data_IF_652452104922
#
_entry.id   IF_652452104922
#
_cell.length_a   1.000
_cell.length_b   1.000
_cell.length_c   1.000
_cell.angle_alpha   90.00
_cell.angle_beta   90.00
_cell.angle_gamma   90.00
#
_symmetry.space_group_name_H-M   'P 1'
#
loop_
_entity.id
_entity.type
_entity.pdbx_description
1 polymer ?
#
# COMPACT_ATOMS: atom_id res chain seq x y z
N UNK A 1 -46.56 -19.93 5.57
CA UNK A 1 -46.88 -18.25 5.32
C UNK A 1 -46.57 -17.52 6.09
N UNK A 2 -45.87 -16.40 5.78
CA UNK A 2 -45.54 -15.66 6.84
C UNK A 2 -45.64 -14.08 7.19
N UNK A 3 -45.97 -13.31 8.24
CA UNK A 3 -46.28 -11.94 7.64
C UNK A 3 -44.83 -11.28 7.57
N UNK A 4 -44.91 -9.84 7.05
CA UNK A 4 -44.12 -8.67 6.84
C UNK A 4 -43.25 -8.82 8.21
N UNK A 5 -43.82 -8.82 9.71
CA UNK A 5 -43.25 -8.74 10.54
C UNK A 5 -42.30 -9.51 10.77
N UNK A 6 -42.90 -10.98 10.63
CA UNK A 6 -41.85 -12.69 10.76
C UNK A 6 -40.57 -12.12 9.89
N UNK A 7 -40.94 -12.33 8.71
CA UNK A 7 -39.95 -11.85 7.51
C UNK A 7 -38.76 -11.20 7.89
N UNK A 8 -39.20 -9.67 8.35
CA UNK A 8 -38.28 -8.87 8.85
C UNK A 8 -36.88 -9.94 10.55
N UNK A 9 -37.53 -10.16 11.14
CA UNK A 9 -37.07 -11.04 12.39
C UNK A 9 -36.24 -11.83 11.93
N UNK A 10 -36.91 -12.78 11.24
CA UNK A 10 -35.85 -13.97 10.26
C UNK A 10 -34.60 -13.70 9.02
N UNK A 11 -34.76 -12.66 8.66
CA UNK A 11 -33.63 -11.97 7.57
C UNK A 11 -32.87 -10.97 8.05
N UNK A 12 -33.19 -9.74 9.13
CA UNK A 12 -32.95 -8.95 9.35
C UNK A 12 -32.87 -7.49 8.32
N UNK A 13 -33.79 -7.69 7.33
CA UNK A 13 -34.24 -6.95 6.03
C UNK A 13 -35.13 -6.01 6.98
N UNK A 14 -35.63 -4.72 7.11
CA UNK A 14 -36.66 -3.83 7.64
C UNK A 14 -37.98 -3.54 6.64
N UNK A 15 -38.94 -3.65 7.64
CA UNK A 15 -40.10 -3.26 6.91
C UNK A 15 -40.36 -2.76 5.63
N UNK A 16 -39.58 -1.26 5.59
CA UNK A 16 -39.09 -0.26 4.79
C UNK A 16 -38.47 -1.22 2.94
N UNK A 17 -37.47 -1.87 3.03
CA UNK A 17 -36.80 -2.49 2.29
C UNK A 17 -37.57 -3.69 1.98
N UNK A 18 -38.32 -4.43 2.79
CA UNK A 18 -39.00 -5.81 2.00
C UNK A 18 -40.12 -4.74 1.25
N UNK A 19 -40.58 -3.60 1.83
CA UNK A 19 -41.85 -2.73 0.95
C UNK A 19 -40.93 -2.44 -0.31
N UNK A 20 -39.98 -2.06 -0.56
CA UNK A 20 -39.16 -1.37 -2.09
C UNK A 20 -38.86 -2.59 -2.68
N UNK A 21 -38.78 -3.80 -2.14
CA UNK A 21 -38.90 -4.94 -2.97
C UNK A 21 -39.67 -5.63 -3.54
N UNK A 22 -41.14 -5.28 -2.38
CA UNK A 22 -42.29 -5.68 -3.16
C UNK A 22 -43.00 -4.98 -3.97
N UNK A 23 -42.85 -3.58 -3.86
CA UNK A 23 -43.67 -2.15 -4.41
C UNK A 23 -42.87 -1.44 -5.22
N UNK A 24 -43.11 -1.06 -6.24
CA UNK A 24 -42.80 -0.22 -7.08
C UNK A 24 -43.28 1.32 -6.38
N UNK A 25 -42.02 1.87 -6.27
CA UNK A 25 -42.27 3.38 -5.78
C UNK A 25 -41.66 4.34 -6.44
N UNK A 26 -42.35 4.77 -7.64
CA UNK A 26 -41.62 5.99 -8.51
C UNK A 26 -40.88 7.37 -7.72
N UNK A 27 -41.09 7.49 -6.74
CA UNK A 27 -40.56 8.66 -6.07
C UNK A 27 -39.39 8.18 -5.09
N UNK A 28 -38.76 6.90 -4.68
CA UNK A 28 -38.14 6.40 -3.75
C UNK A 28 -37.23 5.03 -4.12
N UNK A 29 -37.16 4.60 -5.41
CA UNK A 29 -36.60 3.53 -5.71
C UNK A 29 -36.57 2.11 -5.76
N UNK A 30 -38.43 1.54 -5.40
CA UNK A 30 -38.58 0.98 -4.82
C UNK A 30 -38.79 -0.29 -6.29
N UNK A 31 -37.74 -1.29 -6.39
CA UNK A 31 -37.50 -1.99 -7.18
C UNK A 31 -38.93 -2.73 -7.75
N UNK A 32 -39.98 -3.45 -6.87
CA UNK A 32 -41.23 -3.70 -7.52
C UNK A 32 -40.52 -5.07 -7.95
N UNK A 33 -39.86 -5.68 -7.72
CA UNK A 33 -38.72 -7.12 -8.15
C UNK A 33 -39.85 -8.01 -7.82
N UNK A 34 -40.58 -8.26 -6.79
CA UNK A 34 -40.95 -9.33 -5.74
C UNK A 34 -42.46 -9.33 -5.65
N UNK A 35 -43.47 -9.87 -6.07
CA UNK A 35 -44.90 -10.20 -5.79
C UNK A 35 -45.08 -11.26 -3.99
N UNK A 36 -45.80 -11.13 -3.52
CA UNK A 36 -45.82 -11.72 -2.15
C UNK A 36 -46.94 -12.96 -3.00
N UNK A 37 -46.75 -13.96 -2.33
CA UNK A 37 -47.66 -15.26 -2.18
C UNK A 37 -49.24 -15.00 -2.81
N UNK A 38 -49.56 -13.89 -1.67
CA UNK A 38 -51.09 -13.68 -0.87
C UNK A 38 -50.73 -11.58 -0.91
N UNK A 39 -51.32 -10.90 -1.75
CA UNK A 39 -51.15 -9.76 -1.77
C UNK A 39 -52.99 -8.85 -1.75
N UNK A 40 -53.23 -8.72 -0.66
CA UNK A 40 -54.50 -8.23 -0.26
C UNK A 40 -54.17 -6.54 0.11
N UNK A 41 -55.29 -5.30 -0.05
CA UNK A 41 -54.85 -4.44 0.83
C UNK A 41 -54.68 -4.31 2.22
N UNK A 42 -53.51 -3.89 2.22
CA UNK A 42 -53.09 -3.89 4.02
C UNK A 42 -52.62 -5.39 4.58
N UNK A 43 -52.17 -6.60 3.46
CA UNK A 43 -51.75 -7.90 4.09
C UNK A 43 -50.51 -8.18 2.93
N UNK A 44 -50.21 -8.61 3.35
CA UNK A 44 -49.41 -9.63 2.24
C UNK A 44 -48.70 -10.74 3.66
N UNK A 45 -48.69 -11.55 2.63
CA UNK A 45 -48.48 -13.30 2.90
C UNK A 45 -47.14 -13.59 1.98
N UNK A 46 -45.98 -14.32 2.94
CA UNK A 46 -45.13 -14.85 2.21
C UNK A 46 -45.18 -16.26 2.24
N UNK A 47 -44.58 -17.22 0.93
CA UNK A 47 -44.50 -18.47 1.47
C UNK A 47 -42.70 -18.84 1.83
N UNK A 48 -42.54 -20.15 1.09
CA UNK A 48 -41.41 -20.63 1.97
C UNK A 48 -40.38 -19.89 0.88
N UNK A 49 -40.63 -19.46 -0.84
CA UNK A 49 -39.78 -19.21 -1.83
C UNK A 49 -39.44 -17.54 -1.72
N UNK A 50 -40.34 -17.08 -1.05
CA UNK A 50 -40.17 -15.98 -0.98
C UNK A 50 -39.42 -16.06 0.17
N UNK A 51 -39.50 -16.50 1.78
CA UNK A 51 -38.73 -16.31 2.22
C UNK A 51 -37.57 -16.57 2.16
N UNK A 52 -37.38 -17.96 1.42
CA UNK A 52 -35.57 -17.91 0.71
C UNK A 52 -34.99 -16.92 0.22
N UNK A 53 -35.90 -16.28 -0.37
CA UNK A 53 -35.51 -15.04 -1.55
C UNK A 53 -34.68 -13.99 -0.74
N UNK A 54 -35.97 -13.28 0.61
CA UNK A 54 -35.58 -12.77 1.49
C UNK A 54 -34.37 -12.84 1.97
N UNK A 55 -34.15 -14.27 2.72
CA UNK A 55 -33.36 -14.26 3.31
C UNK A 55 -31.72 -13.71 2.15
N UNK A 56 -31.59 -14.40 1.33
CA UNK A 56 -30.95 -14.47 0.01
C UNK A 56 -30.58 -12.75 -0.11
N UNK A 57 -31.66 -12.45 -0.04
CA UNK A 57 -31.06 -10.65 -0.37
C UNK A 57 -30.37 -10.04 0.69
N UNK A 58 -31.02 -10.43 2.15
CA UNK A 58 -30.41 -10.08 3.54
C UNK A 58 -28.70 -10.70 2.92
N UNK A 59 -28.05 -11.54 3.15
CA UNK A 59 -26.62 -12.43 2.95
C UNK A 59 -26.19 -11.04 2.08
N UNK A 60 -27.15 -10.87 0.49
CA UNK A 60 -26.20 -10.27 -0.21
C UNK A 60 -26.09 -8.36 0.44
N UNK A 61 -26.96 -7.85 1.10
CA UNK A 61 -27.36 -6.88 1.65
C UNK A 61 -25.66 -6.46 2.94
N UNK A 62 -26.09 -7.85 3.28
CA UNK A 62 -24.87 -7.92 4.58
C UNK A 62 -23.41 -7.73 4.22
N UNK A 63 -22.97 -8.45 2.96
CA UNK A 63 -22.06 -8.65 2.03
C UNK A 63 -21.69 -6.75 1.25
N UNK A 64 -22.53 -5.81 1.20
CA UNK A 64 -22.34 -5.10 0.83
C UNK A 64 -23.29 -4.37 -0.53
N UNK A 65 -23.49 -5.02 -0.59
CA UNK A 65 -24.36 -4.90 -2.08
C UNK A 65 -25.64 -3.47 -2.18
N UNK A 66 -25.48 -3.17 -2.75
CA UNK A 66 -26.65 -1.87 -2.84
C UNK A 66 -27.84 -2.50 -3.50
N UNK A 67 -28.87 -1.98 -3.71
CA UNK A 67 -30.14 -2.50 -3.83
C UNK A 67 -30.20 -2.62 -5.33
N UNK A 68 -29.26 -1.81 -6.27
CA UNK A 68 -29.58 -2.09 -7.20
C UNK A 68 -28.46 -3.11 -8.11
N UNK A 69 -27.63 -3.73 -7.38
CA UNK A 69 -27.14 -4.84 -7.14
C UNK A 69 -27.58 -5.85 -6.88
N UNK A 70 -28.45 -6.02 -5.73
CA UNK A 70 -29.60 -6.87 -5.49
C UNK A 70 -30.09 -7.80 -6.76
N UNK A 71 -30.29 -7.26 -7.26
CA UNK A 71 -31.60 -7.88 -8.46
C UNK A 71 -30.83 -8.38 -9.62
N UNK A 72 -29.79 -8.00 -9.73
CA UNK A 72 -29.46 -8.79 -11.34
C UNK A 72 -29.17 -9.59 -10.32
N UNK A 73 -27.96 -9.90 -9.55
CA UNK A 73 -27.33 -10.70 -8.72
C UNK A 73 -27.95 -12.17 -8.32
N UNK A 74 -29.27 -11.48 -7.69
CA UNK A 74 -30.31 -12.56 -7.75
C UNK A 74 -30.69 -13.51 -8.73
N UNK A 75 -30.97 -12.80 -10.03
CA UNK A 75 -31.28 -13.66 -10.93
C UNK A 75 -29.96 -14.20 -11.42
N UNK A 76 -28.85 -13.58 -11.14
CA UNK A 76 -27.26 -14.38 -11.70
C UNK A 76 -27.31 -15.83 -10.65
N UNK A 77 -28.26 -15.79 -9.65
CA UNK A 77 -27.96 -17.20 -8.69
C UNK A 77 -28.98 -18.23 -9.09
N UNK A 78 -29.44 -17.52 -10.39
CA UNK A 78 -30.94 -18.97 -11.09
C UNK A 78 -30.48 -19.01 -12.22
N UNK A 79 -29.23 -18.36 -12.93
CA UNK A 79 -28.62 -19.07 -13.87
C UNK A 79 -27.32 -19.88 -13.66
N UNK A 80 -27.28 -20.71 -15.01
CA UNK A 80 -26.00 -21.61 -15.08
C UNK A 80 -24.73 -20.97 -15.81
N UNK A 81 -24.03 -19.81 -15.45
CA UNK A 81 -23.19 -19.36 -16.32
C UNK A 81 -22.47 -18.74 -15.06
N UNK A 82 -21.49 -18.60 -15.04
CA UNK A 82 -20.42 -17.43 -14.38
C UNK A 82 -20.68 -16.04 -14.27
N UNK A 83 -21.78 -15.42 -14.20
CA UNK A 83 -22.26 -14.16 -14.23
C UNK A 83 -21.99 -14.09 -12.62
N UNK A 84 -22.46 -14.72 -11.91
CA UNK A 84 -22.40 -14.53 -10.15
C UNK A 84 -20.88 -14.77 -9.67
N UNK A 85 -20.38 -15.90 -10.20
CA UNK A 85 -18.83 -15.59 -9.74
C UNK A 85 -18.45 -15.02 -9.86
N UNK A 86 -18.48 -14.12 -11.60
CA UNK A 86 -17.54 -12.84 -11.28
C UNK A 86 -18.41 -11.69 -10.75
N UNK A 87 -19.48 -11.62 -10.72
CA UNK A 87 -20.46 -10.41 -9.56
C UNK A 87 -19.47 -10.91 -8.65
N UNK A 88 -19.36 -12.14 -7.39
CA UNK A 88 -19.13 -11.89 -6.12
C UNK A 88 -17.42 -11.67 -6.38
N UNK A 89 -17.13 -12.37 -6.86
CA UNK A 89 -15.17 -11.81 -7.55
C UNK A 89 -15.60 -10.06 -7.55
N UNK A 90 -15.77 -9.84 -8.27
CA UNK A 90 -15.64 -8.40 -8.11
C UNK A 90 -15.99 -7.32 -6.97
N UNK A 91 -16.95 -7.95 -6.29
CA UNK A 91 -17.54 -7.52 -4.77
C UNK A 91 -15.98 -7.85 -3.70
N UNK A 92 -15.41 -8.92 -3.75
CA UNK A 92 -14.69 -9.65 -2.65
C UNK A 92 -13.17 -8.34 -2.78
N UNK A 93 -12.97 -8.52 -5.00
CA UNK A 93 -12.02 -7.19 -5.10
C UNK A 93 -12.21 -5.79 -4.01
N UNK A 94 -13.26 -5.51 -4.78
CA UNK A 94 -13.73 -4.24 -4.29
C UNK A 94 -13.78 -3.66 -2.76
N UNK A 95 -13.99 -4.64 -1.86
CA UNK A 95 -13.85 -5.27 -0.07
C UNK A 95 -12.56 -5.19 0.16
N UNK A 96 -11.88 -5.87 -0.23
CA UNK A 96 -9.81 -6.24 -0.01
C UNK A 96 -9.32 -4.99 -0.46
N UNK A 97 -9.91 -4.08 -1.87
CA UNK A 97 -8.89 -2.77 -2.05
C UNK A 97 -9.40 -1.50 -0.60
N UNK A 98 -10.74 -1.70 -0.24
CA UNK A 98 -11.23 -0.68 0.78
C UNK A 98 -10.69 -1.30 1.50
N UNK A 99 -10.31 -2.40 2.53
CA UNK A 99 -10.06 -2.91 3.62
C UNK A 99 -8.35 -2.39 3.60
N UNK A 100 -7.85 -2.73 2.52
CA UNK A 100 -6.39 -1.92 2.31
C UNK A 100 -6.49 -0.71 2.17
N UNK A 101 -6.81 0.76 1.74
CA UNK A 101 -6.87 1.42 1.77
C UNK A 101 -7.34 1.95 3.41
N UNK A 102 -8.31 1.58 4.47
CA UNK A 102 -8.69 1.84 5.61
C UNK A 102 -7.58 1.41 6.32
N UNK A 103 -6.28 0.28 5.98
CA UNK A 103 -5.49 -0.14 7.08
C UNK A 103 -4.25 1.32 6.60
N UNK A 104 -4.24 1.32 5.58
CA UNK A 104 -3.14 2.54 4.83
C UNK A 104 -3.59 3.99 6.30
N UNK A 105 -4.80 4.52 5.76
CA UNK A 105 -5.43 5.61 6.84
C UNK A 105 -4.91 5.55 8.53
N UNK A 106 -5.22 4.01 8.86
CA UNK A 106 -4.93 3.69 10.25
C UNK A 106 -3.62 4.38 10.78
N UNK A 107 -2.60 3.58 9.80
CA UNK A 107 -1.19 3.38 9.69
C UNK A 107 -0.67 5.11 9.98
N UNK A 108 -1.45 5.91 8.95
CA UNK A 108 -1.08 7.22 8.57
C UNK A 108 -1.42 7.91 9.83
N UNK A 109 -2.51 7.60 10.67
CA UNK A 109 -2.94 8.52 12.09
C UNK A 109 -2.26 7.67 12.71
N UNK A 110 -1.51 6.21 13.32
CA UNK A 110 -0.78 5.79 14.00
C UNK A 110 0.84 6.68 14.12
N UNK A 111 1.41 7.04 12.73
CA UNK A 111 2.46 7.98 12.46
C UNK A 111 2.41 9.18 12.84
N UNK A 112 1.09 9.77 12.91
CA UNK A 112 0.88 10.82 13.18
C UNK A 112 0.76 11.31 14.74
N UNK A 113 -0.26 10.28 15.23
CA UNK A 113 -0.57 9.87 17.11
C UNK A 113 0.73 10.02 17.43
N UNK A 114 2.32 8.94 17.13
CA UNK A 114 3.24 9.22 17.70
C UNK A 114 4.05 10.22 17.60
N UNK A 115 4.01 11.18 16.30
CA UNK A 115 4.59 12.31 16.42
C UNK A 115 4.09 13.41 17.64
N UNK A 116 3.15 13.72 17.73
CA UNK A 116 2.46 14.41 19.43
C UNK A 116 3.58 13.62 20.17
N UNK A 117 4.24 12.78 20.59
CA UNK A 117 4.70 12.27 21.57
C UNK A 117 6.21 13.50 21.51
N UNK A 118 6.60 13.68 20.00
CA UNK A 118 7.94 14.86 20.10
C UNK A 118 7.67 15.95 20.65
N UNK A 119 8.61 16.67 20.87
CA UNK A 119 8.56 18.18 20.79
C UNK A 119 8.16 19.02 19.50
N UNK A 120 6.99 19.48 19.81
CA UNK A 120 6.96 20.61 18.38
C UNK A 120 7.47 20.94 17.02
N UNK A 121 8.84 21.48 17.81
CA UNK A 121 9.55 21.82 16.64
C UNK A 121 10.07 19.86 15.83
N UNK A 122 10.23 19.26 16.44
CA UNK A 122 10.83 17.88 16.04
C UNK A 122 9.65 17.38 15.46
N UNK A 123 8.08 17.37 15.51
CA UNK A 123 7.71 16.69 14.87
C UNK A 123 7.17 16.34 13.26
N UNK A 124 7.61 16.92 12.45
CA UNK A 124 7.32 17.24 11.10
C UNK A 124 8.69 16.39 10.55
N UNK A 125 9.87 16.39 11.69
CA UNK A 125 10.84 14.81 11.51
C UNK A 125 11.01 13.54 12.02
N UNK A 126 9.53 13.76 12.65
CA UNK A 126 9.54 12.51 13.22
C UNK A 126 8.08 11.79 12.76
N UNK A 127 7.22 12.65 11.93
CA UNK A 127 6.38 11.91 11.10
C UNK A 127 7.27 11.15 9.49
N UNK A 128 8.26 12.59 9.14
CA UNK A 128 9.08 12.21 8.25
C UNK A 128 9.54 10.56 8.50
N UNK A 129 9.81 10.52 9.53
CA UNK A 129 11.08 9.48 9.78
C UNK A 129 10.48 8.24 9.98
N UNK A 130 9.13 8.10 10.42
CA UNK A 130 8.46 6.99 10.89
C UNK A 130 7.78 6.12 9.29
N UNK A 131 7.21 7.50 8.40
CA UNK A 131 7.07 7.51 6.67
C UNK A 131 8.23 6.80 6.32
N UNK A 132 9.25 7.18 6.45
CA UNK A 132 10.31 6.16 5.38
C UNK A 132 10.77 5.58 6.30
N UNK A 133 10.36 5.21 7.11
CA UNK A 133 10.86 3.67 8.01
C UNK A 133 9.95 2.61 7.45
N UNK A 134 8.50 3.33 7.18
CA UNK A 134 7.62 2.07 6.81
C UNK A 134 7.57 1.66 5.25
N UNK A 135 8.54 3.07 4.48
CA UNK A 135 8.71 2.51 3.39
C UNK A 135 9.61 1.37 3.21
N UNK A 136 11.11 1.90 4.06
CA UNK A 136 12.07 0.89 4.20
C UNK A 136 11.41 -0.50 4.46
N UNK A 137 10.75 -0.60 5.60
CA UNK A 137 10.10 -2.17 5.68
C UNK A 137 9.36 -2.56 4.51
N UNK A 138 8.37 -1.90 3.56
CA UNK A 138 7.77 -2.84 2.30
C UNK A 138 8.58 -2.69 1.73
N UNK A 139 9.52 -2.02 1.08
CA UNK A 139 10.53 -2.00 -0.26
C UNK A 139 11.57 -3.32 0.26
N UNK A 140 12.10 -3.65 1.46
CA UNK A 140 13.46 -4.61 1.55
C UNK A 140 12.47 -6.32 1.31
N UNK A 141 10.47 -6.31 2.35
CA UNK A 141 10.10 -6.85 1.95
C UNK A 141 9.88 -7.66 0.18
N UNK A 142 9.24 -6.51 0.00
CA UNK A 142 9.00 -6.98 -1.75
C UNK A 142 10.50 -7.28 -2.77
N UNK A 143 11.68 -6.47 -2.31
CA UNK A 143 12.86 -6.82 -2.90
C UNK A 143 13.49 -8.15 -2.69
N UNK A 144 12.85 -8.61 -1.77
CA UNK A 144 13.69 -10.14 -1.07
C UNK A 144 12.77 -10.96 -1.77
N UNK A 145 11.38 -11.08 -1.71
CA UNK A 145 10.41 -11.45 -2.33
C UNK A 145 10.82 -12.07 -3.61
N UNK A 146 10.90 -11.02 -4.42
CA UNK A 146 11.66 -11.03 -5.92
C UNK A 146 12.96 -11.61 -6.15
N UNK A 147 13.97 -11.99 -4.94
CA UNK A 147 14.96 -12.32 -5.03
C UNK A 147 15.35 -13.74 -4.82
N UNK A 148 14.24 -14.16 -4.17
CA UNK A 148 14.45 -15.29 -3.24
C UNK A 148 15.53 -15.15 -1.91
N UNK A 149 15.52 -14.20 -1.87
CA UNK A 149 16.47 -14.24 -0.33
C UNK A 149 16.39 -14.71 0.57
N UNK A 150 17.56 -14.91 1.38
CA UNK A 150 17.29 -15.56 2.73
C UNK A 150 16.79 -14.72 3.43
N UNK A 151 16.37 -15.23 4.66
CA UNK A 151 15.85 -14.32 5.88
C UNK A 151 16.80 -13.29 6.63
N UNK A 152 18.17 -14.36 6.67
CA UNK A 152 19.19 -13.19 7.21
C UNK A 152 19.55 -12.13 6.60
N UNK A 153 19.87 -12.38 5.03
CA UNK A 153 19.76 -11.47 3.70
C UNK A 153 19.46 -10.46 4.30
N UNK A 154 18.01 -10.49 4.22
CA UNK A 154 16.54 -9.70 4.18
C UNK A 154 16.82 -8.84 5.32
N UNK A 155 16.73 -9.40 6.87
CA UNK A 155 17.01 -8.54 8.32
C UNK A 155 18.29 -7.90 8.25
N UNK A 156 19.41 -8.20 7.66
CA UNK A 156 21.00 -7.36 7.71
C UNK A 156 20.86 -6.16 6.96
N UNK A 157 20.07 -6.39 5.08
CA UNK A 157 19.86 -5.41 4.69
C UNK A 157 18.74 -3.92 4.99
N UNK A 158 17.62 -4.78 5.91
CA UNK A 158 16.60 -4.03 6.26
C UNK A 158 17.33 -3.59 7.57
N UNK A 159 18.09 -3.64 8.13
CA UNK A 159 18.83 -3.11 9.24
C UNK A 159 19.80 -1.87 8.61
N UNK A 160 20.69 -1.99 8.05
CA UNK A 160 21.15 -0.92 7.24
C UNK A 160 20.14 -0.11 6.19
N UNK A 161 19.29 -0.37 6.09
CA UNK A 161 18.45 0.63 5.08
C UNK A 161 17.80 1.83 5.94
N UNK A 162 17.59 0.83 7.41
CA UNK A 162 16.86 1.40 8.17
C UNK A 162 17.70 2.94 9.14
N UNK A 163 19.24 2.29 8.66
CA UNK A 163 20.40 2.98 9.73
C UNK A 163 20.46 4.49 8.49
N UNK A 164 20.06 3.84 7.19
CA UNK A 164 20.53 5.12 6.31
C UNK A 164 19.31 5.86 6.23
N UNK A 165 18.32 5.68 7.12
CA UNK A 165 16.84 6.07 6.95
C UNK A 165 16.90 7.32 7.89
N UNK A 166 17.30 6.78 9.18
CA UNK A 166 17.31 7.12 10.28
C UNK A 166 18.32 8.82 9.67
N UNK A 167 20.08 8.01 9.67
CA UNK A 167 20.74 9.04 9.27
C UNK A 167 20.44 9.67 8.22
N UNK A 168 19.54 9.87 7.48
CA UNK A 168 18.84 11.03 6.41
C UNK A 168 18.38 12.17 7.37
N UNK A 169 17.09 11.49 8.37
CA UNK A 169 16.62 12.09 8.72
C UNK A 169 17.54 13.38 9.88
N UNK A 170 18.46 12.35 10.61
CA UNK A 170 19.59 13.36 11.09
C UNK A 170 20.03 13.95 11.00
N UNK A 171 20.37 13.78 9.48
CA UNK A 171 21.30 15.25 8.59
C UNK A 171 20.37 16.02 9.14
N UNK A 172 18.84 16.35 8.70
CA UNK A 172 17.79 16.82 7.85
C UNK A 172 17.14 17.64 9.01
N UNK A 173 17.65 17.28 10.41
CA UNK A 173 16.82 18.01 11.39
C UNK A 173 17.64 18.87 12.44
N UNK A 174 19.06 17.83 12.50
CA UNK A 174 20.69 19.13 12.86
C UNK A 174 21.55 19.50 11.92
N UNK A 175 21.54 19.54 10.72
CA UNK A 175 22.31 20.15 9.68
C UNK A 175 23.71 19.35 10.19
N UNK A 176 24.91 19.71 9.05
CA UNK A 176 25.73 18.63 8.66
C UNK A 176 26.99 19.12 10.21
N UNK A 177 26.56 20.82 10.87
CA UNK A 177 27.73 21.83 11.79
C UNK A 177 27.17 21.09 12.87
N UNK A 178 25.90 20.23 13.80
CA UNK A 178 25.87 20.39 14.96
C UNK A 178 26.30 19.26 15.39
N UNK A 179 27.64 18.33 14.92
CA UNK A 179 28.23 17.40 14.98
C UNK A 179 29.50 17.68 15.60
N UNK A 180 29.44 18.44 16.47
CA UNK A 180 31.31 18.74 16.91
C UNK A 180 31.18 18.17 18.29
N UNK A 181 31.99 17.73 18.53
CA UNK A 181 32.43 16.18 19.29
C UNK A 181 32.33 14.73 19.52
N UNK A 182 33.25 14.11 19.35
CA UNK A 182 33.49 12.54 19.81
C UNK A 182 33.26 11.65 18.20
N UNK A 183 34.22 11.75 17.41
CA UNK A 183 34.73 10.44 17.06
C UNK A 183 33.62 9.04 16.10
N UNK A 184 32.79 9.59 16.07
CA UNK A 184 31.79 8.61 15.79
C UNK A 184 30.75 9.00 14.87
N UNK A 185 31.12 9.62 13.62
CA UNK A 185 30.70 9.74 12.56
C UNK A 185 30.03 8.92 11.74
N UNK A 186 28.97 8.27 12.21
CA UNK A 186 28.12 6.74 11.68
C UNK A 186 28.61 6.61 10.22
N UNK A 187 29.56 5.51 9.86
CA UNK A 187 29.34 4.95 8.57
C UNK A 187 28.26 5.46 7.56
N UNK A 188 27.58 5.73 8.24
CA UNK A 188 26.21 5.96 7.13
C UNK A 188 26.17 7.45 6.96
N UNK A 189 26.69 8.62 7.88
CA UNK A 189 26.98 10.26 7.79
C UNK A 189 28.09 10.26 6.34
N UNK A 190 28.75 9.45 6.65
CA UNK A 190 29.62 9.86 5.74
C UNK A 190 29.05 9.23 4.07
N UNK A 191 28.41 8.07 4.26
CA UNK A 191 27.94 7.71 2.62
C UNK A 191 26.90 8.43 2.27
N UNK A 192 26.23 8.86 3.09
CA UNK A 192 24.84 10.22 2.18
C UNK A 192 26.04 11.74 1.94
N UNK A 193 27.09 12.25 2.57
CA UNK A 193 27.57 13.10 2.16
C UNK A 193 28.29 13.02 1.07
N UNK A 194 28.71 11.77 0.89
CA UNK A 194 29.52 11.81 -0.32
C UNK A 194 28.61 11.16 -1.42
N UNK A 195 27.10 10.75 -0.94
CA UNK A 195 26.32 10.48 -2.38
C UNK A 195 25.45 12.08 -2.71
N UNK A 196 25.08 12.83 -1.77
CA UNK A 196 25.10 14.25 -1.88
C UNK A 196 25.87 15.29 -3.03
N UNK A 197 27.45 14.87 -1.90
CA UNK A 197 28.34 15.88 -3.89
C UNK A 197 28.24 15.15 -5.12
N UNK A 198 28.07 14.04 -4.86
CA UNK A 198 27.98 12.74 -6.03
C UNK A 198 26.51 12.99 -7.21
N UNK A 199 25.59 13.25 -6.30
CA UNK A 199 24.22 13.46 -6.47
C UNK A 199 24.26 14.89 -7.55
N UNK A 200 24.59 15.96 -6.63
CA UNK A 200 24.77 17.41 -7.04
C UNK A 200 25.70 17.41 -8.26
N UNK A 201 26.81 16.87 -7.84
CA UNK A 201 27.46 17.32 -9.62
C UNK A 201 27.14 16.13 -10.65
N UNK A 202 26.24 15.08 -10.81
CA UNK A 202 25.42 14.31 -11.79
C UNK A 202 24.42 15.56 -12.13
N UNK A 203 23.62 15.80 -11.72
CA UNK A 203 22.80 16.73 -11.48
C UNK A 203 22.95 18.12 -12.51
N UNK A 204 24.19 18.75 -11.97
CA UNK A 204 25.06 19.97 -12.70
C UNK A 204 25.27 19.88 -13.80
N UNK A 205 25.89 18.64 -14.17
CA UNK A 205 26.46 18.27 -15.26
C UNK A 205 25.03 17.71 -16.66
N UNK A 206 24.15 17.48 -16.00
CA UNK A 206 22.79 17.57 -16.84
C UNK A 206 23.04 16.02 -17.43
N UNK A 207 23.47 14.85 -16.42
CA UNK A 207 23.66 13.62 -16.82
C UNK A 207 22.16 12.52 -16.74
N UNK A 208 22.14 11.92 -18.14
CA UNK A 208 21.19 11.39 -17.91
C UNK A 208 20.70 10.06 -17.07
N UNK A 209 19.58 9.79 -16.35
CA UNK A 209 19.24 9.12 -15.35
C UNK A 209 19.67 7.85 -15.89
N UNK A 210 18.91 7.22 -16.99
CA UNK A 210 19.35 6.00 -17.28
C UNK A 210 20.58 5.37 -18.07
N UNK A 211 21.64 6.82 -17.89
CA UNK A 211 22.90 6.67 -18.97
C UNK A 211 23.77 5.51 -17.86
N UNK A 212 24.88 5.30 -18.42
CA UNK A 212 25.68 4.34 -17.91
C UNK A 212 26.54 5.07 -17.13
N UNK A 213 26.73 6.29 -16.68
CA UNK A 213 27.44 7.41 -15.71
C UNK A 213 26.16 7.03 -14.25
N UNK A 214 25.14 7.22 -14.89
CA UNK A 214 23.97 7.02 -13.28
C UNK A 214 24.10 5.69 -13.09
N UNK A 215 23.95 4.54 -13.71
CA UNK A 215 23.99 3.44 -13.37
C UNK A 215 25.05 3.03 -12.63
N UNK A 216 26.53 3.82 -12.99
CA UNK A 216 27.57 3.75 -12.77
C UNK A 216 27.78 3.99 -10.78
N UNK A 217 26.96 5.33 -11.05
CA UNK A 217 26.71 5.72 -9.79
C UNK A 217 25.93 4.55 -8.60
N UNK A 218 24.99 4.14 -9.22
CA UNK A 218 23.67 2.83 -8.40
C UNK A 218 24.61 2.01 -8.07
N UNK A 219 25.36 1.52 -9.03
CA UNK A 219 25.74 0.47 -8.73
C UNK A 219 27.23 0.19 -7.43
N UNK A 220 27.76 1.35 -7.45
CA UNK A 220 28.83 1.98 -6.72
C UNK A 220 28.16 2.41 -5.29
N UNK A 221 27.54 3.00 -5.10
CA UNK A 221 26.09 2.95 -3.81
C UNK A 221 25.50 1.75 -3.33
N UNK A 222 25.18 1.23 -4.29
CA UNK A 222 24.92 -0.47 -3.95
C UNK A 222 26.04 -1.41 -3.08
N UNK A 223 27.59 -1.22 -4.01
CA UNK A 223 28.44 -2.12 -2.90
C UNK A 223 28.88 -1.53 -2.29
N UNK A 224 29.08 -0.31 -2.51
CA UNK A 224 29.57 0.18 -0.71
C UNK A 224 28.31 0.54 0.51
N UNK A 225 27.03 -0.32 0.19
CA UNK A 225 26.08 0.07 1.34
C UNK A 225 26.58 -1.42 2.03
N UNK A 226 26.51 -2.64 0.71
CA UNK A 226 26.80 -4.02 0.99
C UNK A 226 27.77 -4.34 1.46
N UNK A 227 29.14 -3.72 1.28
CA UNK A 227 30.25 -3.92 2.42
C UNK A 227 29.80 -3.62 4.15
N UNK A 228 28.73 -2.83 4.01
CA UNK A 228 28.57 -3.04 5.47
C UNK A 228 28.09 -3.63 6.40
N UNK A 229 27.02 -4.71 5.08
CA UNK A 229 26.48 -5.96 5.71
C UNK A 229 27.21 -6.98 5.86
N UNK A 230 28.56 -7.01 5.03
CA UNK A 230 29.22 -8.29 4.62
C UNK A 230 30.61 -8.50 5.14
N UNK A 231 30.76 -9.26 5.99
CA UNK A 231 31.65 -9.23 6.58
C UNK A 231 33.08 -10.17 6.12
N UNK A 232 32.63 -11.29 5.56
CA UNK A 232 33.26 -12.52 5.06
C UNK A 232 33.71 -13.08 3.63
N UNK A 233 32.45 -12.10 2.55
CA UNK A 233 32.87 -12.88 1.08
C UNK A 233 32.30 -11.78 0.51
N UNK A 234 32.98 -12.00 -0.99
CA UNK A 234 32.76 -11.45 -1.99
C UNK A 234 31.52 -11.74 -2.94
N UNK A 235 30.99 -12.94 -2.58
CA UNK A 235 29.61 -13.35 -3.70
C UNK A 235 28.44 -12.69 -2.55
N UNK A 236 28.39 -13.29 -1.39
CA UNK A 236 27.57 -12.43 -0.67
C UNK A 236 27.38 -11.24 -0.93
N UNK A 237 28.36 -9.98 -0.71
CA UNK A 237 28.74 -8.65 -1.51
C UNK A 237 27.93 -8.48 -2.21
N UNK A 238 27.71 -9.63 -3.63
CA UNK A 238 26.93 -9.24 -4.82
C UNK A 238 25.25 -9.05 -4.65
N UNK A 239 24.75 -10.15 -4.11
CA UNK A 239 24.07 -10.62 -3.21
C UNK A 239 22.98 -9.92 -2.50
N UNK A 240 23.63 -9.06 -1.24
CA UNK A 240 23.28 -7.50 -0.51
C UNK A 240 23.78 -6.38 -1.57
N UNK A 241 24.08 -6.14 -2.53
CA UNK A 241 24.02 -5.23 -3.38
C UNK A 241 22.92 -5.26 -4.68
N UNK A 242 23.03 -6.50 -5.05
CA UNK A 242 21.34 -6.43 -5.85
C UNK A 242 20.21 -6.68 -5.21
N UNK A 243 20.26 -7.18 -3.58
CA UNK A 243 18.90 -6.77 -2.98
C UNK A 243 19.02 -5.54 -2.40
N UNK A 244 19.44 -4.36 -1.48
CA UNK A 244 20.09 -2.98 -1.66
C UNK A 244 19.29 -2.09 -3.01
N UNK A 245 19.79 -2.23 -3.83
CA UNK A 245 20.08 -1.37 -5.40
C UNK A 245 18.34 -2.20 -5.59
N UNK A 246 17.60 -2.82 -5.40
CA UNK A 246 16.04 -3.10 -5.60
C UNK A 246 15.62 -2.55 -4.39
N UNK A 247 15.20 -2.92 -3.46
CA UNK A 247 14.91 -2.10 -2.24
C UNK A 247 15.08 -0.74 -2.38
N UNK A 248 16.18 -0.24 -2.96
CA UNK A 248 16.08 1.17 -2.87
C UNK A 248 15.29 1.57 -3.98
N UNK A 249 15.18 1.22 -5.15
CA UNK A 249 14.44 1.66 -6.25
C UNK A 249 13.11 1.61 -6.00
N UNK A 250 12.66 0.39 -4.91
CA UNK A 250 11.08 0.43 -4.35
C UNK A 250 11.27 1.77 -3.46
N UNK A 251 11.84 1.99 -2.41
CA UNK A 251 11.80 3.32 -1.95
C UNK A 251 11.65 4.55 -2.62
N UNK A 252 12.97 4.64 -3.25
CA UNK A 252 12.84 5.82 -4.40
C UNK A 252 11.65 5.53 -5.80
N UNK A 253 10.50 4.79 -5.88
CA UNK A 253 9.29 4.27 -6.19
C UNK A 253 8.07 4.77 -5.70
N UNK A 254 8.36 4.97 -3.99
CA UNK A 254 7.41 5.69 -3.27
C UNK A 254 6.98 7.33 -3.43
N UNK A 255 6.03 7.10 -3.52
CA UNK A 255 5.73 9.12 -2.91
C UNK A 255 6.66 9.61 -1.87
N UNK A 256 6.24 8.45 -0.23
CA UNK A 256 6.62 9.22 0.47
C UNK A 256 8.03 9.32 0.90
N UNK A 257 9.15 8.37 0.21
CA UNK A 257 10.45 9.34 -0.01
C UNK A 257 11.02 10.32 -0.39
N UNK A 258 9.89 10.95 -1.61
CA UNK A 258 10.47 12.19 -2.15
C UNK A 258 10.87 13.72 -1.32
N UNK A 259 10.22 14.15 -0.58
CA UNK A 259 10.23 14.90 0.00
C UNK A 259 11.66 14.90 0.81
N UNK A 260 12.29 13.84 1.67
CA UNK A 260 13.21 13.91 2.31
C UNK A 260 14.54 13.69 1.39
N UNK A 261 14.37 12.73 0.34
CA UNK A 261 15.22 12.61 -0.87
C UNK A 261 15.67 13.92 -1.74
N UNK A 262 14.60 15.02 -1.85
CA UNK A 262 14.88 16.36 -2.11
C UNK A 262 15.62 17.32 -1.36
N UNK A 263 14.81 17.22 -0.34
CA UNK A 263 15.81 18.17 0.72
C UNK A 263 17.11 17.70 1.45
N UNK A 264 17.08 16.76 1.41
CA UNK A 264 19.04 16.08 1.22
C UNK A 264 19.80 16.28 0.63
N UNK A 265 19.12 15.89 -0.53
CA UNK A 265 20.00 15.44 -1.78
C UNK A 265 20.00 17.13 -2.92
N UNK A 266 18.73 17.65 -2.81
CA UNK A 266 18.77 18.98 -3.40
C UNK A 266 17.51 18.98 -4.52
N UNK A 267 17.10 19.87 -5.20
CA UNK A 267 16.31 19.67 -5.97
C UNK A 267 15.98 19.16 -7.62
N UNK A 268 15.42 18.15 -7.60
CA UNK A 268 15.44 17.24 -8.85
C UNK A 268 16.17 15.87 -8.67
N UNK A 269 16.64 15.81 -7.14
CA UNK A 269 17.69 14.40 -6.80
C UNK A 269 16.39 13.61 -6.95
N UNK A 270 15.30 13.83 -6.65
CA UNK A 270 13.91 12.35 -6.60
C UNK A 270 13.52 12.01 -7.81
N UNK A 271 13.75 12.78 -8.77
CA UNK A 271 13.07 11.92 -10.08
C UNK A 271 14.73 11.44 -10.60
N UNK A 272 15.97 12.02 -10.25
CA UNK A 272 16.99 11.58 -11.18
C UNK A 272 17.00 10.63 -10.27
N UNK A 273 17.32 10.28 -9.44
CA UNK A 273 17.40 8.84 -8.33
C UNK A 273 16.73 7.31 -8.44
N UNK A 274 14.71 8.23 -8.68
CA UNK A 274 14.27 7.21 -8.74
C UNK A 274 14.36 6.42 -10.20
N UNK A 275 14.34 7.15 -11.35
CA UNK A 275 14.84 6.59 -12.44
C UNK A 275 16.01 5.75 -12.59
N UNK A 276 17.34 6.48 -12.40
CA UNK A 276 18.50 5.56 -12.25
C UNK A 276 18.41 4.53 -11.34
N UNK A 277 17.80 4.62 -10.72
CA UNK A 277 17.64 3.25 -9.56
C UNK A 277 16.79 1.90 -9.96
N UNK A 278 15.43 2.44 -10.72
CA UNK A 278 14.72 2.16 -11.86
C UNK A 278 15.64 1.33 -12.86
N UNK A 279 16.42 1.89 -14.06
CA UNK A 279 16.64 1.77 -14.54
C UNK A 279 18.04 0.34 -14.67
N UNK A 280 18.40 0.47 -13.77
CA UNK A 280 20.37 -0.12 -13.41
C UNK A 280 19.16 -1.92 -12.68
N UNK A 281 17.90 -1.73 -12.20
CA UNK A 281 17.38 -2.76 -12.12
C UNK A 281 16.40 -3.66 -12.64
N UNK A 282 16.16 -2.98 -13.89
CA UNK A 282 15.59 -3.31 -14.70
C UNK A 282 16.47 -4.34 -16.26
N UNK A 283 17.66 -4.01 -15.98
CA UNK A 283 18.45 -4.28 -17.06
C UNK A 283 19.76 -5.77 -16.50
N UNK A 284 19.34 -6.16 -15.13
CA UNK A 284 19.80 -7.07 -14.34
C UNK A 284 18.99 -8.20 -14.78
N UNK A 285 17.60 -7.74 -15.15
CA UNK A 285 16.76 -9.07 -16.11
C UNK A 285 17.30 -9.77 -17.05
N UNK A 286 18.09 -9.37 -18.12
CA UNK A 286 17.89 -9.35 -19.59
C UNK A 286 19.58 -10.03 -20.06
N UNK A 287 20.23 -11.00 -18.78
CA UNK A 287 21.69 -11.61 -18.51
C UNK A 287 21.10 -12.89 -17.86
N UNK A 288 20.00 -13.31 -17.94
CA UNK A 288 20.42 -15.59 -17.61
C UNK A 288 20.35 -15.57 -18.92
#
# INVERSE_FOLDING_TARGET
MWERSQVERLTGLSRHMIQDLCYHNTKGGGLGFWEPAVSKPGYSRFDEGDLLMFYLVGQLKRAGFTLREVEPTVFAILENDDSLVRTLQGKADELHARRAELADQLSALECLKDAVSSKPADRLYAVMEAVLVQSVDRAVEDAGQGLDATREEVDTVHALLLDVARGMMGELRYGADCFDAADDMSGAQRCLGEARASVANLLRRGMVPTGPVACGFVRRVSRKLARRCALDTPVETRAHADLIMRALAHVLGDVESGVPVELLFGNGSYAFLSQAFRACTAGAGQGR
#
